data_IF_210290749326
#
_entry.id   IF_210290749326
#
_cell.length_a   1.000
_cell.length_b   1.000
_cell.length_c   1.000
_cell.angle_alpha   90.00
_cell.angle_beta   90.00
_cell.angle_gamma   90.00
#
_symmetry.space_group_name_H-M   'P 1'
#
loop_
_entity.id
_entity.type
_entity.pdbx_description
1 polymer ?
#
# COMPACT_ATOMS: atom_id res chain seq x y z
N UNK A 1 -5.31 -2.23 8.05
CA UNK A 1 -4.38 -1.89 6.45
C UNK A 1 -4.01 -0.42 6.45
N UNK A 2 -3.15 0.15 6.20
CA UNK A 2 -2.10 1.40 5.64
C UNK A 2 -2.65 1.90 4.58
N UNK A 3 -2.95 2.93 4.51
CA UNK A 3 -3.16 3.91 3.54
C UNK A 3 -1.98 4.15 2.56
N UNK A 4 -2.36 3.77 1.25
CA UNK A 4 -1.22 4.11 -0.25
C UNK A 4 -1.83 4.57 -0.96
N UNK A 5 -1.32 5.04 -1.85
CA UNK A 5 -1.57 5.86 -3.09
C UNK A 5 -0.95 4.83 -4.83
N UNK A 6 -2.33 3.69 -4.66
CA UNK A 6 -1.72 3.37 -5.83
C UNK A 6 -1.56 4.00 -7.20
N UNK A 7 -1.52 5.06 -7.58
CA UNK A 7 -0.88 5.80 -8.75
C UNK A 7 0.34 5.74 -8.64
N UNK A 8 0.65 5.63 -7.39
CA UNK A 8 2.58 5.76 -6.75
C UNK A 8 3.12 4.21 -6.87
N UNK A 9 3.29 3.76 -8.11
CA UNK A 9 3.74 2.52 -8.01
C UNK A 9 5.32 2.77 -8.70
N UNK A 10 6.23 2.26 -8.35
CA UNK A 10 7.61 2.52 -8.93
C UNK A 10 7.74 1.05 -10.08
N UNK A 11 7.43 0.22 -8.83
CA UNK A 11 7.16 -1.18 -10.17
C UNK A 11 6.01 -1.65 -10.45
N UNK A 12 5.76 -2.72 -11.20
CA UNK A 12 4.18 -3.32 -11.35
C UNK A 12 3.79 -3.68 -9.96
N UNK A 13 4.34 -4.01 -9.38
CA UNK A 13 3.85 -4.56 -7.74
C UNK A 13 4.45 -4.23 -6.67
N UNK A 14 5.00 -2.58 -6.93
CA UNK A 14 5.70 -1.99 -5.69
C UNK A 14 5.42 -0.98 -5.66
N UNK A 15 4.27 -0.79 -4.61
CA UNK A 15 3.86 1.24 -3.84
C UNK A 15 4.56 1.94 -3.45
N UNK A 16 4.82 2.86 -2.94
CA UNK A 16 5.37 3.56 -2.06
C UNK A 16 4.25 3.26 -1.10
N UNK A 17 5.52 2.87 0.75
CA UNK A 17 4.79 2.94 1.53
C UNK A 17 4.78 3.94 2.85
N UNK A 18 5.92 4.44 2.73
CA UNK A 18 6.48 5.33 4.06
C UNK A 18 7.82 5.94 3.36
N UNK A 19 7.66 7.52 4.35
CA UNK A 19 8.94 8.32 4.13
C UNK A 19 9.51 7.79 5.62
N UNK A 20 8.97 7.35 6.43
CA UNK A 20 9.90 7.22 8.02
C UNK A 20 9.50 5.58 8.32
N UNK A 21 10.26 5.13 9.75
CA UNK A 21 9.49 4.04 9.73
C UNK A 21 8.01 3.47 11.01
N UNK A 22 7.08 4.62 10.27
CA UNK A 22 5.82 4.23 10.70
C UNK A 22 4.97 4.79 9.40
N UNK A 23 3.62 4.32 9.45
CA UNK A 23 2.70 4.35 8.66
C UNK A 23 1.49 4.77 9.23
N UNK A 24 0.57 5.62 9.18
CA UNK A 24 -0.65 5.36 9.63
C UNK A 24 -1.95 4.42 9.03
N UNK A 25 -2.21 3.57 9.59
CA UNK A 25 -2.84 2.66 9.92
C UNK A 25 -4.30 3.17 9.35
N UNK A 26 -5.75 2.29 9.42
CA UNK A 26 -7.02 2.84 9.54
C UNK A 26 -7.18 3.19 11.18
N UNK A 27 -7.80 3.82 11.18
CA UNK A 27 -8.41 4.12 12.22
C UNK A 27 -7.42 5.19 13.52
N UNK A 28 -5.98 5.60 12.77
CA UNK A 28 -5.35 6.50 13.20
C UNK A 28 -4.16 5.87 13.80
N UNK A 29 -4.52 4.02 13.62
CA UNK A 29 -3.48 3.40 14.24
C UNK A 29 -1.75 3.69 13.84
N UNK A 30 -0.97 4.15 14.36
CA UNK A 30 0.83 3.72 13.64
C UNK A 30 0.66 2.42 14.18
N UNK A 31 1.32 1.99 12.63
CA UNK A 31 2.04 1.34 12.56
C UNK A 31 3.38 1.31 11.92
N UNK A 32 4.50 0.63 13.15
CA UNK A 32 5.95 0.43 12.83
C UNK A 32 6.05 -0.53 11.74
N UNK A 33 7.41 0.06 11.15
CA UNK A 33 7.01 -0.69 9.67
C UNK A 33 8.82 -1.06 9.82
N UNK A 34 8.84 -2.44 9.59
CA UNK A 34 10.02 -3.64 9.60
C UNK A 34 9.95 -4.21 7.99
N UNK A 35 11.40 -4.31 7.28
CA UNK A 35 11.41 -4.92 6.32
C UNK A 35 11.03 -6.75 6.32
N UNK A 36 10.06 -7.70 5.45
CA UNK A 36 10.07 -8.43 5.96
C UNK A 36 8.63 -8.53 6.38
N UNK A 37 8.24 -7.41 7.19
CA UNK A 37 6.68 -7.57 7.63
C UNK A 37 5.45 -7.84 6.72
N UNK A 38 4.57 -8.58 6.73
CA UNK A 38 3.56 -8.42 5.95
C UNK A 38 2.33 -7.59 6.55
N UNK A 39 1.95 -6.49 5.57
CA UNK A 39 0.81 -5.61 5.56
C UNK A 39 -0.21 -5.94 4.57
N UNK A 40 -1.59 -5.14 5.06
CA UNK A 40 -2.25 -5.10 3.81
C UNK A 40 -2.47 -3.55 3.86
N UNK A 41 -2.53 -2.75 2.48
CA UNK A 41 -2.53 -1.90 2.35
C UNK A 41 -3.80 -1.56 1.58
N UNK A 42 -4.69 -0.13 1.33
CA UNK A 42 -5.54 0.15 1.17
C UNK A 42 -5.65 1.48 0.38
N UNK A 43 -6.21 2.24 -1.10
CA UNK A 43 -6.83 3.51 -1.08
C UNK A 43 -8.31 3.09 -1.58
N UNK A 44 -8.92 4.58 -1.31
CA UNK A 44 -10.01 5.32 -0.88
C UNK A 44 -10.08 5.13 -2.89
N UNK A 45 -11.52 4.57 -3.29
CA UNK A 45 -11.85 3.82 -4.08
C UNK A 45 -13.77 3.39 -4.12
N UNK A 46 -14.63 4.29 -5.52
CA UNK A 46 -15.32 3.96 -5.71
C UNK A 46 -16.41 2.45 -6.52
N UNK A 47 -17.15 2.50 -6.62
CA UNK A 47 -17.51 1.48 -7.26
C UNK A 47 -18.15 2.28 -8.57
N UNK A 48 -18.64 1.44 -9.71
CA UNK A 48 -19.51 2.01 -10.64
C UNK A 48 -21.06 3.04 -10.36
N UNK A 49 -21.48 2.53 -9.04
CA UNK A 49 -22.41 2.75 -8.37
C UNK A 49 -22.33 3.51 -7.84
N UNK A 50 -21.11 4.68 -7.41
CA UNK A 50 -20.63 5.23 -6.29
C UNK A 50 -21.14 4.80 -4.88
N UNK A 51 -20.91 3.39 -4.60
CA UNK A 51 -21.37 2.86 -3.17
C UNK A 51 -18.93 3.02 -2.60
N UNK A 52 -18.64 3.24 -1.63
CA UNK A 52 -17.18 2.62 -0.81
C UNK A 52 -16.81 1.55 -1.58
N UNK A 53 -15.92 1.06 -1.95
CA UNK A 53 -15.35 -0.10 -2.61
C UNK A 53 -14.05 0.04 -2.86
N UNK A 54 -12.90 0.51 -1.98
CA UNK A 54 -11.89 0.94 -1.66
C UNK A 54 -10.65 -0.39 -2.65
N UNK A 55 -9.98 0.28 -3.60
CA UNK A 55 -8.30 -0.52 -3.67
C UNK A 55 -8.07 -1.29 -2.57
N UNK A 56 -7.57 -2.46 -2.51
CA UNK A 56 -6.69 -3.17 -1.52
C UNK A 56 -5.80 -4.53 -2.14
N UNK A 57 -4.18 -4.03 -1.48
CA UNK A 57 -3.73 -5.23 -1.54
C UNK A 57 -3.02 -5.71 -0.31
N UNK A 58 -2.59 -6.84 -0.02
CA UNK A 58 -1.50 -7.77 0.48
C UNK A 58 -0.01 -7.61 -0.39
N UNK A 59 0.49 -7.04 0.88
CA UNK A 59 2.38 -7.30 0.44
C UNK A 59 3.20 -7.58 1.51
N UNK A 60 4.48 -7.29 1.15
CA UNK A 60 5.47 -6.99 2.28
C UNK A 60 6.49 -6.40 2.33
N UNK A 61 6.72 -5.33 3.33
CA UNK A 61 7.66 -4.07 3.25
C UNK A 61 8.58 -4.48 2.90
N UNK A 62 9.30 -3.53 2.25
CA UNK A 62 10.94 -4.03 1.58
C UNK A 62 11.19 -2.14 1.63
N UNK A 63 12.84 -2.35 2.08
CA UNK A 63 13.14 -0.83 1.57
C UNK A 63 13.21 -0.33 0.20
N UNK A 64 12.85 0.85 -0.13
CA UNK A 64 13.10 1.50 -1.56
C UNK A 64 13.94 1.53 -2.09
N UNK A 65 14.39 1.10 -2.84
CA UNK A 65 15.80 1.43 -4.23
C UNK A 65 15.22 2.07 -5.37
N UNK A 66 14.59 2.47 -5.36
CA UNK A 66 14.56 3.24 -6.31
C UNK A 66 14.67 4.89 -6.57
N UNK A 67 15.01 4.81 -7.54
CA UNK A 67 15.89 6.02 -7.89
C UNK A 67 14.68 7.20 -8.77
N UNK A 68 14.69 8.52 -8.36
CA UNK A 68 14.17 9.72 -9.30
C UNK A 68 12.93 10.06 -8.31
N UNK A 69 11.60 9.94 -8.84
CA UNK A 69 10.37 10.73 -8.00
C UNK A 69 10.64 10.07 -6.44
N UNK A 70 10.43 9.05 -6.23
CA UNK A 70 10.00 7.94 -4.87
C UNK A 70 11.54 8.05 -4.42
N UNK A 71 12.29 8.12 -4.99
CA UNK A 71 13.70 8.02 -3.90
C UNK A 71 13.53 8.40 -2.38
N UNK A 72 12.50 9.86 -2.33
CA UNK A 72 12.35 10.15 -0.53
C UNK A 72 11.70 9.30 0.28
N UNK A 73 11.00 8.53 -0.05
CA UNK A 73 10.26 7.03 0.29
C UNK A 73 10.91 6.26 0.89
N UNK A 74 10.98 5.73 2.16
CA UNK A 74 11.74 5.15 2.80
C UNK A 74 11.71 3.29 2.66
N UNK A 75 10.52 3.12 2.65
CA UNK A 75 9.61 1.77 2.78
C UNK A 75 8.56 1.62 1.64
N UNK A 76 8.60 0.49 0.60
CA UNK A 76 7.37 0.50 -0.12
C UNK A 76 7.44 -1.05 0.00
N UNK A 77 5.89 -1.26 -0.29
CA UNK A 77 4.94 -2.47 -0.04
C UNK A 77 5.07 -3.19 -1.42
N UNK A 78 5.69 -4.85 -1.69
CA UNK A 78 5.84 -5.33 -2.30
C UNK A 78 4.72 -6.36 -2.86
N UNK A 79 3.60 -5.71 -3.20
CA UNK A 79 2.50 -6.58 -3.85
C UNK A 79 2.88 -8.05 -3.90
N UNK A 80 1.94 -8.70 -3.01
CA UNK A 80 1.87 -10.32 -4.20
C UNK A 80 1.09 -10.80 -4.85
N UNK A 81 1.28 -11.75 -5.21
CA UNK A 81 0.71 -12.37 -6.51
C UNK A 81 -0.98 -12.49 -6.34
N UNK A 82 -1.51 -11.81 -5.42
CA UNK A 82 -2.96 -11.68 -5.65
C UNK A 82 -3.24 -10.20 -5.79
N UNK A 83 -2.47 -9.45 -6.24
CA UNK A 83 -2.44 -7.84 -6.89
C UNK A 83 -3.56 -6.97 -6.10
N UNK A 84 -3.58 -6.03 -6.71
CA UNK A 84 -4.46 -4.83 -6.14
C UNK A 84 -6.23 -5.24 -6.58
N UNK A 85 -6.87 -5.59 -5.46
CA UNK A 85 -8.40 -5.76 -5.85
C UNK A 85 -9.24 -4.61 -5.13
N UNK A 86 -10.58 -4.72 -5.64
CA UNK A 86 -11.38 -4.08 -5.29
C UNK A 86 -11.91 -5.21 -3.52
N UNK A 87 -12.04 -4.04 -2.34
CA UNK A 87 -12.60 -4.48 -1.29
C UNK A 87 -13.19 -5.52 -1.16
N UNK A 88 -14.84 -5.91 -2.39
CA UNK A 88 -15.84 -6.59 -2.29
C UNK A 88 -14.95 -8.23 -2.84
N UNK A 89 -14.28 -8.41 -3.60
CA UNK A 89 -13.84 -9.66 -4.14
C UNK A 89 -12.79 -10.03 -2.98
N UNK A 90 -12.85 -9.67 -1.73
CA UNK A 90 -11.88 -9.91 -0.92
C UNK A 90 -12.93 -10.91 0.33
N UNK A 91 -14.61 -10.69 0.00
CA UNK A 91 -15.16 -11.26 0.59
C UNK A 91 -15.92 -12.80 0.45
#
# INVERSE_FOLDING_TARGET
MIYVDFNELVELNLVLLSVGDSAAGMNGVTVVLQEGMRVDVYMDDLDEKGNVDNLTASGVVEKNAATGWGQHVKWCCRIDSDGIRPQSEIS
#
